data_IF_437507284787
#
_entry.id   IF_437507284787
#
_cell.length_a   1.000
_cell.length_b   1.000
_cell.length_c   1.000
_cell.angle_alpha   90.00
_cell.angle_beta   90.00
_cell.angle_gamma   90.00
#
_symmetry.space_group_name_H-M   'P 1'
#
loop_
_entity.id
_entity.type
_entity.pdbx_description
1 polymer ?
#
# COMPACT_ATOMS: atom_id res chain seq x y z
N UNK A 1 14.03 41.68 -20.94
CA UNK A 1 14.16 40.40 -20.47
C UNK A 1 13.00 39.22 -21.39
N UNK A 2 13.49 38.49 -22.11
CA UNK A 2 12.78 37.46 -22.55
C UNK A 2 12.70 36.08 -22.16
N UNK A 3 11.54 36.35 -21.58
CA UNK A 3 11.31 34.85 -20.91
C UNK A 3 11.19 33.92 -21.83
N UNK A 4 12.05 32.80 -21.68
CA UNK A 4 12.38 31.62 -22.72
C UNK A 4 11.45 30.50 -22.10
N UNK A 5 10.35 30.13 -23.12
CA UNK A 5 9.77 29.50 -22.63
C UNK A 5 9.79 27.59 -22.42
N UNK A 6 11.00 27.41 -22.81
CA UNK A 6 11.93 26.16 -23.16
C UNK A 6 13.45 25.91 -21.99
N UNK A 7 13.91 25.14 -22.02
CA UNK A 7 15.20 25.14 -21.64
C UNK A 7 15.96 24.04 -22.97
N UNK A 8 17.11 24.94 -23.15
CA UNK A 8 17.63 24.94 -24.29
C UNK A 8 18.67 23.15 -24.43
N UNK A 9 19.14 22.50 -22.81
CA UNK A 9 19.51 21.85 -22.47
C UNK A 9 18.27 20.33 -22.24
N UNK A 10 16.81 20.36 -22.56
CA UNK A 10 15.99 18.72 -22.69
C UNK A 10 16.52 17.96 -23.34
N UNK A 11 17.10 17.40 -22.60
CA UNK A 11 17.71 15.87 -22.91
C UNK A 11 16.39 15.53 -24.14
N UNK A 12 16.78 14.25 -25.12
CA UNK A 12 15.60 14.11 -26.39
C UNK A 12 15.01 13.10 -25.41
N UNK A 13 13.75 13.56 -26.05
CA UNK A 13 12.06 12.97 -25.34
C UNK A 13 12.03 11.54 -25.42
N UNK A 14 12.15 10.90 -23.92
CA UNK A 14 11.82 10.14 -23.40
C UNK A 14 10.66 9.92 -23.15
N UNK A 15 9.84 9.95 -23.94
CA UNK A 15 8.13 9.69 -23.64
C UNK A 15 8.53 9.10 -22.23
N UNK A 16 7.79 9.80 -20.95
CA UNK A 16 7.57 9.71 -19.44
C UNK A 16 8.91 9.63 -19.14
N UNK A 17 10.10 10.32 -19.15
CA UNK A 17 11.56 10.60 -18.37
C UNK A 17 10.58 11.19 -16.67
N UNK A 18 9.84 12.50 -17.48
CA UNK A 18 9.21 13.29 -15.82
C UNK A 18 8.47 12.40 -15.80
N UNK A 19 7.75 11.52 -15.18
CA UNK A 19 6.94 10.85 -14.85
C UNK A 19 7.41 9.72 -13.57
N UNK A 20 9.03 9.08 -14.72
CA UNK A 20 9.35 8.18 -13.98
C UNK A 20 10.46 8.80 -12.79
N UNK A 21 11.22 10.00 -13.03
CA UNK A 21 11.70 10.93 -12.51
C UNK A 21 10.79 11.13 -11.13
N UNK A 22 9.62 11.47 -10.92
CA UNK A 22 8.92 11.53 -10.06
C UNK A 22 8.76 10.33 -9.39
N UNK A 23 8.50 9.08 -9.32
CA UNK A 23 8.15 8.10 -9.07
C UNK A 23 9.18 7.78 -8.53
N UNK A 24 10.10 7.23 -8.77
CA UNK A 24 11.49 7.03 -8.68
C UNK A 24 11.98 7.72 -7.18
N UNK A 25 11.43 9.06 -7.09
CA UNK A 25 12.48 10.42 -6.06
C UNK A 25 11.21 9.61 -4.60
N UNK A 26 9.80 9.29 -5.38
CA UNK A 26 8.83 9.19 -4.43
C UNK A 26 9.41 7.74 -3.49
N UNK A 27 9.68 6.62 -4.73
CA UNK A 27 9.99 5.19 -4.08
C UNK A 27 12.05 5.53 -2.89
N UNK A 28 12.47 6.53 -3.58
CA UNK A 28 13.45 6.85 -3.09
C UNK A 28 13.46 7.43 -1.51
N UNK A 29 12.45 8.22 -1.37
CA UNK A 29 12.18 8.98 0.04
C UNK A 29 11.69 7.75 0.79
N UNK A 30 10.55 7.19 -0.01
CA UNK A 30 9.93 6.14 1.06
C UNK A 30 10.97 5.37 1.33
N UNK A 31 12.12 4.55 0.66
CA UNK A 31 13.22 3.49 1.07
C UNK A 31 13.96 4.06 1.79
N UNK A 32 14.32 6.10 1.87
CA UNK A 32 15.26 6.60 3.13
C UNK A 32 14.35 6.85 4.00
N UNK A 33 12.95 7.59 3.99
CA UNK A 33 12.66 8.24 4.93
C UNK A 33 11.83 7.28 6.07
N UNK A 34 10.94 6.02 5.46
CA UNK A 34 10.70 5.27 6.21
C UNK A 34 11.75 4.29 6.55
N UNK A 35 11.75 3.61 7.88
CA UNK A 35 12.29 2.87 8.48
C UNK A 35 12.41 1.30 8.24
N UNK A 36 11.83 1.41 6.79
CA UNK A 36 11.30 0.26 6.02
C UNK A 36 12.47 -0.25 5.34
N UNK A 37 13.87 0.40 5.45
CA UNK A 37 14.83 0.51 4.80
C UNK A 37 15.75 -0.27 3.98
N UNK A 38 15.95 -1.54 5.02
CA UNK A 38 16.55 -2.75 4.23
C UNK A 38 15.85 -3.90 3.41
N UNK A 39 14.32 -3.72 4.02
CA UNK A 39 13.55 -4.65 3.06
C UNK A 39 13.07 -4.15 1.55
N UNK A 40 12.78 -2.78 1.78
CA UNK A 40 12.37 -1.90 0.48
C UNK A 40 13.64 -2.03 -0.56
N UNK A 41 14.99 -1.97 -0.15
CA UNK A 41 15.79 -1.79 -0.57
C UNK A 41 16.28 -3.07 -1.78
N UNK A 42 16.06 -4.17 -1.23
CA UNK A 42 16.37 -5.61 -2.17
C UNK A 42 15.12 -5.72 -2.52
N UNK A 43 13.93 -5.48 -2.53
CA UNK A 43 12.63 -6.04 -2.35
C UNK A 43 12.52 -5.98 -4.20
N UNK A 44 11.30 -7.09 -5.11
CA UNK A 44 11.49 -7.15 -6.17
C UNK A 44 10.27 -5.91 -6.54
N UNK A 45 9.57 -5.92 -5.76
CA UNK A 45 8.26 -5.06 -5.53
C UNK A 45 8.53 -3.41 -5.45
N UNK A 46 10.33 -3.34 -5.77
CA UNK A 46 10.09 -1.58 -5.81
C UNK A 46 10.64 -1.15 -7.12
N UNK A 47 11.18 -2.42 -7.84
CA UNK A 47 11.52 -2.64 -9.35
C UNK A 47 10.83 -2.84 -10.32
N UNK A 48 9.50 -3.59 -9.83
CA UNK A 48 8.37 -4.46 -10.90
C UNK A 48 7.23 -2.98 -10.94
N UNK A 49 7.02 -2.85 -9.41
CA UNK A 49 6.05 -2.44 -9.26
C UNK A 49 5.80 -0.79 -9.11
N UNK A 50 6.35 -0.28 -7.71
CA UNK A 50 6.04 0.99 -7.58
C UNK A 50 6.91 1.92 -8.63
N UNK A 51 8.23 1.38 -9.72
CA UNK A 51 8.40 2.48 -10.99
C UNK A 51 7.52 2.60 -11.92
N UNK A 52 6.20 1.72 -11.80
CA UNK A 52 5.16 1.62 -12.70
C UNK A 52 3.59 2.62 -11.91
N UNK A 53 4.06 2.86 -10.89
CA UNK A 53 2.90 3.52 -10.41
C UNK A 53 2.95 4.92 -10.37
N UNK A 54 2.06 5.85 -11.15
CA UNK A 54 1.88 6.69 -10.74
C UNK A 54 2.29 7.75 -9.36
N UNK A 55 2.70 8.80 -9.86
CA UNK A 55 3.26 9.60 -8.04
C UNK A 55 2.05 10.21 -8.06
N UNK A 56 1.63 9.77 -7.24
CA UNK A 56 0.37 10.19 -6.33
C UNK A 56 0.23 9.89 -4.34
N UNK A 57 -0.38 10.30 -4.28
CA UNK A 57 -0.69 10.25 -2.36
C UNK A 57 -1.55 8.99 -2.44
N UNK A 58 -2.05 8.40 -3.13
CA UNK A 58 -2.24 6.58 -3.50
C UNK A 58 -0.91 5.85 -3.30
N UNK A 59 0.00 6.11 -4.06
CA UNK A 59 1.41 5.66 -4.36
C UNK A 59 2.28 5.58 -2.87
N UNK A 60 2.26 7.11 -2.64
CA UNK A 60 2.76 7.64 -1.46
C UNK A 60 2.39 6.40 -0.22
N UNK A 61 1.48 6.34 -0.05
CA UNK A 61 0.90 5.99 1.43
C UNK A 61 0.88 4.31 1.09
N UNK A 62 1.14 3.72 -0.40
CA UNK A 62 1.43 2.68 -0.38
C UNK A 62 2.75 1.74 -0.10
N UNK A 63 3.61 2.77 -0.42
CA UNK A 63 4.92 2.60 -0.32
C UNK A 63 5.23 3.10 1.04
N UNK A 64 4.80 4.00 2.23
CA UNK A 64 5.20 4.03 2.86
C UNK A 64 4.01 2.96 3.82
N UNK A 65 3.77 1.98 3.73
CA UNK A 65 2.90 1.33 4.79
C UNK A 65 3.79 -0.67 4.57
N UNK A 66 4.16 -0.86 5.71
CA UNK A 66 4.80 -2.03 5.51
C UNK A 66 4.05 -3.36 5.36
N UNK A 67 2.97 -3.50 5.30
CA UNK A 67 1.91 -4.36 5.54
C UNK A 67 1.92 -4.50 4.28
N UNK A 68 1.67 -3.15 3.11
CA UNK A 68 0.47 -3.23 2.00
C UNK A 68 1.83 -3.69 1.07
N UNK A 69 3.33 -3.18 1.09
CA UNK A 69 4.44 -3.48 0.78
C UNK A 69 4.46 -4.62 0.33
N UNK A 70 5.04 -5.72 1.87
CA UNK A 70 4.84 -7.41 2.02
C UNK A 70 3.06 -7.91 0.98
N UNK A 71 2.39 -7.54 1.33
CA UNK A 71 1.50 -7.75 0.56
C UNK A 71 1.36 -7.68 -1.11
N UNK A 72 1.99 -6.88 -1.45
CA UNK A 72 2.32 -6.94 -3.15
C UNK A 72 3.27 -7.85 -3.42
N UNK A 73 4.61 -8.03 -2.42
CA UNK A 73 5.61 -8.63 -2.46
C UNK A 73 5.22 -10.22 -2.79
N UNK A 74 4.46 -10.66 -1.92
CA UNK A 74 3.70 -12.10 -1.75
C UNK A 74 3.02 -12.43 -3.02
N UNK A 75 2.24 -11.15 -4.02
CA UNK A 75 1.68 -11.14 -5.27
C UNK A 75 2.55 -11.59 -6.07
N UNK A 76 3.57 -10.94 -5.94
CA UNK A 76 4.84 -11.25 -6.99
C UNK A 76 5.10 -12.57 -6.70
N UNK A 77 5.53 -12.88 -5.66
CA UNK A 77 6.36 -14.39 -5.52
C UNK A 77 5.56 -15.50 -6.07
N UNK A 78 3.99 -15.13 -5.99
CA UNK A 78 3.13 -16.39 -7.03
C UNK A 78 3.26 -16.52 -8.58
N UNK A 79 3.49 -15.50 -8.77
CA UNK A 79 3.83 -15.21 -10.56
C UNK A 79 5.21 -14.53 -11.12
N UNK A 80 5.24 -15.40 -12.04
CA UNK A 80 6.69 -14.89 -12.27
C UNK A 80 6.69 -14.44 -13.65
N UNK A 81 5.52 -13.88 -14.03
CA UNK A 81 5.18 -13.24 -15.59
C UNK A 81 5.45 -11.79 -15.29
N UNK A 82 6.08 -10.79 -16.01
CA UNK A 82 6.21 -9.61 -16.22
C UNK A 82 4.96 -8.81 -16.30
N UNK A 83 3.69 -9.33 -16.54
CA UNK A 83 2.52 -8.72 -16.68
C UNK A 83 1.74 -8.39 -15.23
N UNK A 84 2.13 -9.33 -14.28
CA UNK A 84 1.68 -9.25 -12.94
C UNK A 84 1.70 -7.94 -12.28
N UNK A 85 3.16 -7.38 -12.97
CA UNK A 85 3.22 -6.56 -11.82
C UNK A 85 2.02 -5.28 -12.15
N UNK A 86 1.38 -5.12 -13.55
CA UNK A 86 0.10 -3.59 -13.34
C UNK A 86 -1.10 -4.44 -12.24
N UNK A 87 -1.24 -5.59 -12.39
CA UNK A 87 -1.71 -5.95 -11.63
C UNK A 87 -1.77 -5.86 -9.94
N UNK A 88 -0.26 -6.39 -9.42
CA UNK A 88 -0.04 -6.23 -8.23
C UNK A 88 0.13 -4.56 -8.09
N UNK A 89 0.03 -3.88 -8.78
CA UNK A 89 0.39 -2.45 -8.70
C UNK A 89 -1.06 -1.88 -8.23
N UNK A 90 -2.58 -2.23 -9.10
CA UNK A 90 -3.85 -2.40 -9.07
C UNK A 90 -4.39 -2.49 -7.66
N UNK A 91 -3.67 -3.85 -7.30
CA UNK A 91 -4.02 -4.58 -5.70
C UNK A 91 -3.75 -3.69 -4.38
N UNK A 92 -2.31 -3.30 -4.71
CA UNK A 92 -1.44 -2.53 -3.39
C UNK A 92 -2.19 -1.18 -3.30
N UNK A 93 -2.81 -0.40 -4.34
CA UNK A 93 -3.45 1.06 -4.87
C UNK A 93 -5.00 0.38 -4.20
N UNK A 94 -5.75 -0.56 -4.20
CA UNK A 94 -7.09 -0.61 -3.49
C UNK A 94 -6.64 -0.88 -2.05
N UNK A 95 -5.37 -0.86 -1.67
CA UNK A 95 -5.42 -1.37 -0.39
C UNK A 95 -4.46 0.11 0.44
N UNK A 96 -4.02 0.80 -0.39
CA UNK A 96 -3.87 2.08 0.10
C UNK A 96 -5.28 3.15 0.09
N UNK A 97 -6.13 2.81 -1.02
CA UNK A 97 -7.10 3.02 -0.90
C UNK A 97 -7.87 3.13 0.64
N UNK A 98 -7.85 1.89 0.67
CA UNK A 98 -9.13 1.58 1.79
C UNK A 98 -8.02 2.36 2.84
N UNK A 99 -6.45 1.98 2.99
CA UNK A 99 -6.20 2.85 4.36
C UNK A 99 -6.40 4.40 4.40
N UNK A 100 -6.39 5.07 3.34
CA UNK A 100 -6.71 6.34 3.29
C UNK A 100 -8.01 6.51 3.55
N UNK A 101 -9.21 5.92 3.45
CA UNK A 101 -10.69 6.33 3.95
C UNK A 101 -10.38 5.87 5.18
N UNK A 102 -10.12 4.72 5.99
CA UNK A 102 -10.11 4.26 6.98
C UNK A 102 -9.50 5.38 8.06
N UNK A 103 -8.18 5.82 7.64
CA UNK A 103 -7.55 7.06 8.38
C UNK A 103 -8.33 8.33 8.54
N UNK A 104 -9.29 8.52 7.30
CA UNK A 104 -10.03 9.79 7.48
C UNK A 104 -11.70 9.60 8.47
N UNK A 105 -11.69 8.01 8.38
CA UNK A 105 -12.68 8.01 9.95
C UNK A 105 -12.39 7.74 11.02
N UNK A 106 -10.92 7.09 11.03
CA UNK A 106 -10.32 6.91 12.77
C UNK A 106 -9.09 7.72 12.56
N UNK A 107 -8.41 8.79 12.97
CA UNK A 107 -7.32 9.67 12.72
C UNK A 107 -6.05 8.93 13.69
N UNK A 108 -6.87 7.80 14.51
CA UNK A 108 -5.65 7.50 15.41
C UNK A 108 -5.00 5.54 14.71
N UNK A 109 -5.24 6.06 13.77
CA UNK A 109 -4.62 4.72 12.73
C UNK A 109 -3.19 5.19 11.53
N UNK A 110 -2.42 4.54 11.87
CA UNK A 110 -1.16 4.94 11.44
C UNK A 110 -0.71 3.93 10.24
N UNK A 111 -0.96 2.61 10.47
CA UNK A 111 -0.70 1.73 9.39
C UNK A 111 -2.17 0.52 8.93
N UNK A 112 -1.57 -0.16 8.14
CA UNK A 112 -2.96 -1.08 7.67
C UNK A 112 -2.81 -2.13 8.78
N UNK A 113 -1.62 -2.45 9.57
CA UNK A 113 -1.49 -3.53 10.84
C UNK A 113 -2.59 -2.91 11.53
N UNK A 114 -2.95 -1.65 11.77
CA UNK A 114 -4.03 -1.35 12.87
C UNK A 114 -5.30 -1.80 12.64
N UNK A 115 -5.73 -1.73 11.09
CA UNK A 115 -7.11 -1.95 10.84
C UNK A 115 -7.22 -3.08 10.76
N UNK A 116 -6.11 -3.86 10.85
CA UNK A 116 -6.37 -5.79 11.15
C UNK A 116 -6.55 -6.33 12.35
N UNK A 117 -6.94 -5.46 13.21
CA UNK A 117 -7.83 -5.74 14.99
C UNK A 117 -9.30 -5.99 14.77
N UNK A 118 -9.48 -6.99 15.33
CA UNK A 118 -11.26 -7.31 15.25
C UNK A 118 -11.48 -6.21 15.53
N UNK A 119 -11.57 -5.44 16.28
CA UNK A 119 -12.21 -4.07 17.03
C UNK A 119 -12.80 -3.40 15.88
N UNK A 120 -11.60 -3.37 14.61
CA UNK A 120 -11.68 -2.58 13.41
C UNK A 120 -12.54 -3.00 12.30
N UNK A 121 -13.32 -4.20 12.17
CA UNK A 121 -13.90 -5.12 10.95
C UNK A 121 -14.96 -3.89 10.86
N UNK A 122 -15.70 -3.65 11.57
CA UNK A 122 -16.93 -2.53 11.51
C UNK A 122 -16.62 -1.22 10.23
N UNK A 123 -15.37 -0.61 10.96
CA UNK A 123 -14.82 0.43 10.41
C UNK A 123 -14.52 -0.11 8.61
N UNK A 124 -13.75 -1.30 8.58
CA UNK A 124 -13.23 -1.93 7.65
C UNK A 124 -14.74 -2.07 6.70
N UNK A 125 -15.81 -2.69 7.02
CA UNK A 125 -16.53 -3.03 6.15
C UNK A 125 -17.38 -1.74 5.94
N UNK A 126 -17.17 -0.78 6.72
CA UNK A 126 -17.85 0.62 6.09
C UNK A 126 -17.00 2.10 5.11
N UNK A 127 -15.86 1.45 5.51
CA UNK A 127 -14.71 2.19 4.37
C UNK A 127 -14.86 1.25 3.15
N UNK A 128 -14.70 0.03 3.41
CA UNK A 128 -15.08 -0.87 2.12
C UNK A 128 -16.49 -0.77 1.34
N UNK A 129 -17.36 -0.39 1.65
CA UNK A 129 -18.90 0.28 0.86
C UNK A 129 -18.52 1.20 0.57
N UNK A 130 -17.52 2.33 1.25
CA UNK A 130 -17.22 3.72 0.50
C UNK A 130 -16.30 3.85 -0.60
N UNK A 131 -15.20 3.20 -0.74
CA UNK A 131 -14.73 2.69 -1.74
C UNK A 131 -15.19 1.65 -2.83
N UNK A 132 -16.03 0.76 -2.79
CA UNK A 132 -16.71 0.04 -3.76
C UNK A 132 -17.92 1.25 -4.51
N UNK A 133 -18.36 2.49 -3.87
CA UNK A 133 -19.48 2.96 -4.14
C UNK A 133 -20.68 2.54 -4.22
N UNK A 134 -21.09 2.27 -2.69
CA UNK A 134 -22.08 1.27 -1.94
C UNK A 134 -23.12 2.27 -2.14
N UNK A 135 -24.41 2.57 -2.97
CA UNK A 135 -25.64 2.92 -2.89
C UNK A 135 -26.48 2.30 -2.11
N UNK A 136 -26.95 3.07 -1.10
CA UNK A 136 -27.90 2.58 0.32
C UNK A 136 -29.50 2.87 -0.59
N UNK A 137 -29.45 3.57 -0.99
CA UNK A 137 -30.88 3.60 -1.99
C UNK A 137 -31.44 2.64 -2.37
N UNK A 138 -30.21 2.23 -3.82
CA UNK A 138 -30.27 1.31 -4.77
C UNK A 138 -30.04 -0.02 -4.16
N UNK A 139 -28.96 -0.61 -3.25
CA UNK A 139 -28.57 -0.99 -2.89
C UNK A 139 -27.53 -1.75 -3.56
N UNK A 140 -27.17 -0.96 -4.43
CA UNK A 140 -25.89 -1.53 -5.81
C UNK A 140 -24.65 -1.13 -4.74
N UNK A 141 -23.28 -1.52 -6.09
CA UNK A 141 -22.29 -1.01 -5.93
C UNK A 141 -22.28 -0.44 -7.22
N UNK A 142 -21.14 1.08 -7.29
CA UNK A 142 -20.69 1.09 -8.66
C UNK A 142 -19.31 0.15 -9.15
N UNK A 143 -18.67 -0.30 -7.93
CA UNK A 143 -17.36 -1.37 -8.76
C UNK A 143 -18.04 -2.67 -7.57
N UNK A 144 -18.72 -3.30 -8.54
CA UNK A 144 -19.07 -4.50 -7.71
C UNK A 144 -17.88 -5.51 -7.39
N UNK A 145 -16.69 -5.86 -8.30
CA UNK A 145 -16.07 -6.19 -8.30
C UNK A 145 -15.12 -6.17 -7.41
N UNK A 146 -14.51 -5.18 -6.83
CA UNK A 146 -13.66 -4.27 -5.51
C UNK A 146 -14.26 -4.84 -4.39
N UNK A 147 -15.56 -5.21 -4.72
CA UNK A 147 -16.34 -5.34 -3.33
C UNK A 147 -16.42 -6.65 -3.03
N UNK A 148 -16.72 -7.51 -4.34
CA UNK A 148 -16.49 -9.14 -4.23
C UNK A 148 -14.98 -9.40 -3.95
N UNK A 149 -14.19 -8.58 -4.34
CA UNK A 149 -12.52 -9.77 -4.53
C UNK A 149 -11.97 -8.96 -2.83
N UNK A 150 -12.49 -7.80 -2.07
CA UNK A 150 -11.90 -7.18 -1.04
C UNK A 150 -11.60 -8.48 -0.17
N UNK A 151 -12.91 -9.04 0.43
CA UNK A 151 -12.51 -10.35 1.42
C UNK A 151 -11.01 -11.55 1.05
N UNK A 152 -10.81 -11.42 0.16
CA UNK A 152 -10.19 -12.35 -0.46
C UNK A 152 -8.63 -11.22 -0.42
N UNK A 153 -8.55 -10.35 -0.98
CA UNK A 153 -7.45 -9.37 -0.43
C UNK A 153 -7.13 -9.11 0.49
N UNK A 154 -8.09 -8.76 2.00
CA UNK A 154 -7.77 -8.60 3.23
C UNK A 154 -7.41 -10.01 3.93
N UNK A 155 -8.21 -11.25 3.90
CA UNK A 155 -7.68 -12.43 4.00
C UNK A 155 -5.81 -12.32 3.93
N UNK A 156 -5.59 -12.33 2.96
CA UNK A 156 -3.85 -12.82 1.84
C UNK A 156 -3.17 -11.29 3.14
N UNK A 157 -3.69 -10.09 3.27
CA UNK A 157 -2.83 -9.18 4.24
C UNK A 157 -2.74 -9.78 5.64
N UNK A 158 -4.28 -10.36 6.09
CA UNK A 158 -4.22 -10.91 7.23
C UNK A 158 -2.97 -11.77 7.78
N UNK A 159 -2.57 -12.95 6.66
CA UNK A 159 -1.74 -13.66 6.27
C UNK A 159 -0.33 -13.31 6.27
N UNK A 160 -0.19 -12.26 6.07
CA UNK A 160 1.03 -11.56 5.74
C UNK A 160 1.36 -11.09 7.10
N UNK A 161 0.52 -10.28 7.80
CA UNK A 161 0.93 -9.17 9.11
C UNK A 161 1.06 -10.86 10.22
N UNK A 162 0.12 -11.90 10.29
CA UNK A 162 0.47 -13.07 10.79
C UNK A 162 1.95 -13.86 10.64
N UNK A 163 2.36 -13.68 9.56
CA UNK A 163 3.78 -14.05 8.98
C UNK A 163 4.70 -13.26 9.97
N UNK A 164 4.39 -11.58 9.90
CA UNK A 164 4.98 -10.30 10.42
C UNK A 164 5.80 -10.65 11.88
N UNK A 165 4.57 -10.97 12.89
CA UNK A 165 4.27 -11.68 14.29
C UNK A 165 4.76 -12.57 14.63
N UNK A 166 4.58 -13.73 13.75
CA UNK A 166 5.40 -14.94 13.99
C UNK A 166 7.23 -15.07 13.70
N UNK A 167 7.65 -14.27 12.94
CA UNK A 167 9.02 -13.89 12.56
C UNK A 167 9.14 -12.88 13.16
N UNK A 168 8.74 -12.28 13.88
CA UNK A 168 8.88 -11.38 15.32
C UNK A 168 9.78 -10.20 14.42
N UNK A 169 9.44 -9.35 12.99
CA UNK A 169 10.13 -9.20 12.49
C UNK A 169 9.96 -7.54 12.90
N UNK A 170 10.62 -7.05 13.09
CA UNK A 170 10.96 -5.24 13.32
C UNK A 170 10.65 -4.63 12.39
N UNK A 171 9.17 -3.84 12.13
CA UNK A 171 8.79 -3.31 10.90
C UNK A 171 8.16 -1.72 11.63
N UNK A 172 8.91 -0.83 11.10
CA UNK A 172 8.51 0.85 11.18
C UNK A 172 6.55 0.41 11.78
N UNK A 173 6.27 1.08 12.80
CA UNK A 173 4.49 1.65 12.82
C UNK A 173 3.98 -0.05 13.01
N UNK A 174 4.50 -0.76 12.95
CA UNK A 174 4.25 -2.11 13.74
C UNK A 174 4.21 -2.36 14.95
N UNK A 175 3.39 -2.47 15.59
CA UNK A 175 4.07 -2.86 17.82
C UNK A 175 2.58 -4.22 17.88
N UNK A 176 2.98 -5.01 18.53
CA UNK A 176 2.39 -5.79 18.95
C UNK A 176 2.79 -6.53 20.46
N UNK A 177 2.01 -6.80 21.33
CA UNK A 177 2.87 -6.89 22.86
C UNK A 177 2.91 -8.88 22.67
N UNK A 178 3.68 -9.04 22.93
CA UNK A 178 3.42 -10.73 23.29
C UNK A 178 3.32 -11.19 24.35
N UNK A 179 2.26 -11.76 24.15
CA UNK A 179 0.91 -12.43 25.37
C UNK A 179 1.98 -13.20 26.49
N UNK A 180 2.93 -13.06 26.46
CA UNK A 180 4.16 -14.40 26.99
C UNK A 180 4.65 -13.22 27.87
N UNK A 181 4.76 -12.02 28.24
CA UNK A 181 4.91 -10.33 28.83
C UNK A 181 3.95 -10.69 29.94
N UNK A 182 2.44 -10.63 29.12
CA UNK A 182 1.65 -10.25 30.54
C UNK A 182 1.34 -11.66 31.59
N UNK A 183 1.79 -12.16 31.15
CA UNK A 183 1.92 -13.34 32.42
C UNK A 183 2.79 -13.07 33.08
N UNK A 184 3.79 -12.49 32.95
CA UNK A 184 4.82 -12.77 34.03
C UNK A 184 4.91 -11.37 35.38
N UNK A 185 3.72 -11.03 35.11
CA UNK A 185 3.47 -9.09 35.52
C UNK A 185 2.39 -9.84 36.64
N UNK A 186 1.84 -10.92 37.58
CA UNK A 186 1.20 -11.63 38.25
C UNK A 186 1.55 -12.42 38.66
#
# INVERSE_FOLDING_TARGET
MSHVKICKNKPADIKNAGRSCLSQSQTFMASVMSRNQEYLRTSRIKKEVFDLMRPDNISDVAKNDPVICLYGESLLAKHKRQQIANVVSNKIREMARLLMTIKSMDGKISSFFDVLRPEMFGTLLSATKIISGYDEQNKSFKAPSLALHMGTNLKLICNVAFKIVIEKRKLPKIQWEDRNKKRRVT
#
